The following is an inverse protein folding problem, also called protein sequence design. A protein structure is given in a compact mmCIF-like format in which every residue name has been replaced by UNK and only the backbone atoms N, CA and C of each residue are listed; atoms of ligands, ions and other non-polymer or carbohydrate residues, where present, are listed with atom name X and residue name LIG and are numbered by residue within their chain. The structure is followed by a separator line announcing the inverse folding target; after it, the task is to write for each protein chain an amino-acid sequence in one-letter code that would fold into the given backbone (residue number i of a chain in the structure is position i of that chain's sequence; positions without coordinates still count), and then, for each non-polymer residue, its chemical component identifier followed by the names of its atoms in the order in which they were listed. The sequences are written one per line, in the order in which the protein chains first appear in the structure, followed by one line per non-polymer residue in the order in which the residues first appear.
data_IF_121517955254
#
_entry.id   IF_121517955254
#
_cell.length_a   1.000
_cell.length_b   1.000
_cell.length_c   1.000
_cell.angle_alpha   90.00
_cell.angle_beta   90.00
_cell.angle_gamma   90.00
#
_symmetry.space_group_name_H-M   'P 1'
#
loop_
_entity.id
_entity.type
_entity.pdbx_description
1 polymer ?
#
# COMPACT_ATOMS: atom_id res chain seq x y z
N UNK A 1 23.09 0.89 11.41
CA UNK A 1 23.24 -0.56 10.40
C UNK A 1 23.53 -0.29 9.32
N UNK A 2 24.96 0.35 8.42
CA UNK A 2 24.72 0.95 6.91
C UNK A 2 24.47 0.19 5.85
N UNK A 3 23.85 -0.89 5.82
CA UNK A 3 23.27 -1.68 5.05
C UNK A 3 22.24 -1.65 4.75
N UNK A 4 21.51 -1.96 6.29
CA UNK A 4 20.19 -1.84 6.29
C UNK A 4 19.78 -0.36 6.31
N UNK A 5 20.72 0.15 6.27
CA UNK A 5 20.16 2.22 6.18
C UNK A 5 20.45 2.66 4.89
N UNK A 6 21.09 2.18 4.02
CA UNK A 6 21.51 2.60 2.40
C UNK A 6 20.63 1.93 1.40
N UNK A 7 20.46 0.31 1.69
CA UNK A 7 19.68 -0.65 0.88
C UNK A 7 18.23 -0.94 0.95
N UNK A 8 17.83 -0.24 2.43
CA UNK A 8 16.81 -0.08 2.56
C UNK A 8 16.35 1.34 2.44
N UNK A 9 16.78 2.58 2.24
CA UNK A 9 16.47 4.06 2.06
C UNK A 9 15.69 4.21 0.93
N UNK A 10 16.24 3.30 0.04
CA UNK A 10 16.55 3.68 -1.71
C UNK A 10 14.43 2.97 -1.64
N UNK A 11 14.41 1.23 -1.31
CA UNK A 11 13.15 0.55 -1.77
C UNK A 11 12.51 1.60 -0.35
N UNK A 12 12.49 2.49 1.23
CA UNK A 12 11.81 3.10 1.66
C UNK A 12 11.15 4.72 1.28
N UNK A 13 12.86 5.42 0.48
CA UNK A 13 11.93 5.98 -0.20
C UNK A 13 11.12 6.24 -1.56
N UNK A 14 11.34 5.27 -2.02
CA UNK A 14 10.46 4.94 -3.26
C UNK A 14 9.01 4.71 -2.74
N UNK A 15 8.81 3.70 -1.51
CA UNK A 15 7.60 3.39 -0.80
C UNK A 15 6.64 4.67 -0.41
N UNK A 16 7.86 5.37 0.38
CA UNK A 16 7.31 7.17 0.82
C UNK A 16 7.32 8.24 -0.61
N UNK A 17 7.19 7.99 -1.41
CA UNK A 17 7.05 8.71 -2.69
C UNK A 17 5.88 8.15 -3.02
N UNK A 18 5.42 7.07 -3.15
CA UNK A 18 4.47 6.08 -3.75
C UNK A 18 3.60 6.42 -2.64
N UNK A 19 3.36 6.35 -1.67
CA UNK A 19 2.49 6.84 -0.60
C UNK A 19 1.62 8.30 -0.34
N UNK A 20 2.87 9.34 -0.79
CA UNK A 20 2.73 10.39 -0.75
C UNK A 20 2.00 11.06 -2.14
N UNK A 21 2.08 10.07 -3.43
CA UNK A 21 1.61 10.39 -4.50
C UNK A 21 -0.03 9.62 -4.55
N UNK A 22 -0.36 8.70 -3.66
CA UNK A 22 -1.10 8.13 -3.93
C UNK A 22 -2.13 8.61 -2.74
N UNK A 23 -1.75 9.48 -2.06
CA UNK A 23 -2.07 10.54 -0.55
C UNK A 23 -2.66 11.37 -1.57
N UNK A 24 -1.87 12.45 -2.29
CA UNK A 24 -2.53 13.52 -2.77
C UNK A 24 -3.45 12.80 -4.43
N UNK A 25 -2.93 11.85 -4.73
CA UNK A 25 -4.06 11.34 -5.80
C UNK A 25 -5.61 11.18 -4.97
N UNK A 26 -5.99 10.61 -3.89
CA UNK A 26 -6.96 10.34 -2.89
C UNK A 26 -7.58 11.48 -2.59
N UNK A 27 -6.88 12.29 -2.30
CA UNK A 27 -7.38 13.62 -2.18
C UNK A 27 -7.80 14.64 -2.96
N UNK A 28 -7.40 14.36 -4.21
CA UNK A 28 -8.10 14.95 -5.69
C UNK A 28 -9.10 13.88 -5.66
N UNK A 29 -9.07 12.73 -5.94
CA UNK A 29 -10.07 11.99 -6.34
C UNK A 29 -10.94 12.09 -5.51
N UNK A 30 -11.10 12.13 -4.24
CA UNK A 30 -12.30 12.67 -3.43
C UNK A 30 -12.72 14.11 -2.97
N UNK A 31 -12.02 15.21 -3.89
CA UNK A 31 -12.75 16.45 -3.87
C UNK A 31 -13.17 16.99 -5.24
N UNK A 32 -12.46 16.38 -6.25
CA UNK A 32 -12.90 16.41 -7.53
C UNK A 32 -13.69 15.59 -8.61
N UNK A 33 -12.95 14.24 -8.40
CA UNK A 33 -12.90 12.94 -9.45
C UNK A 33 -14.75 12.55 -9.35
N UNK A 34 -14.81 11.95 -10.55
CA UNK A 34 -15.17 11.35 -11.15
C UNK A 34 -15.52 9.71 -10.60
N UNK A 35 -16.28 8.70 -10.66
CA UNK A 35 -16.38 7.84 -9.90
C UNK A 35 -15.34 6.72 -10.84
N UNK A 36 -14.88 6.83 -12.06
CA UNK A 36 -13.57 6.34 -12.71
C UNK A 36 -12.12 6.46 -11.88
N UNK A 37 -12.47 8.08 -11.08
CA UNK A 37 -11.09 8.08 -10.54
C UNK A 37 -10.95 7.26 -9.24
N UNK A 38 -12.14 7.61 -8.48
CA UNK A 38 -12.37 6.77 -7.13
C UNK A 38 -12.22 5.02 -7.32
N UNK A 39 -12.58 4.60 -8.70
CA UNK A 39 -11.98 3.45 -8.65
C UNK A 39 -10.86 2.96 -9.46
N UNK A 40 -9.97 3.80 -9.83
CA UNK A 40 -8.51 3.88 -10.07
C UNK A 40 -7.87 3.66 -8.76
N UNK A 41 -7.85 5.01 -7.61
CA UNK A 41 -8.07 4.93 -6.40
C UNK A 41 -7.62 3.74 -5.66
N UNK A 42 -9.10 3.55 -5.56
CA UNK A 42 -8.86 2.02 -4.96
C UNK A 42 -8.30 0.53 -5.50
N UNK A 43 -8.23 1.01 -6.60
CA UNK A 43 -7.11 -0.21 -7.10
C UNK A 43 -5.84 -0.29 -7.00
N UNK A 44 -5.33 1.19 -7.21
CA UNK A 44 -4.14 1.63 -6.72
C UNK A 44 -3.52 1.09 -5.47
N UNK A 45 -4.66 1.42 -4.79
CA UNK A 45 -4.45 0.90 -3.18
C UNK A 45 -4.31 -0.69 -2.67
N UNK A 46 -5.14 -1.20 -3.49
CA UNK A 46 -5.13 -3.13 -3.58
C UNK A 46 -3.39 -3.19 -4.00
N UNK A 47 -3.16 -2.56 -5.56
CA UNK A 47 -2.03 -2.94 -5.50
C UNK A 47 -0.88 -2.32 -4.67
N UNK A 48 -0.96 -1.51 -4.30
CA UNK A 48 0.53 -0.59 -3.48
C UNK A 48 0.32 -1.92 -2.49
N UNK A 49 -1.10 -2.28 -1.33
CA UNK A 49 -0.84 -3.14 -0.76
C UNK A 49 -0.18 -4.35 -0.48
N UNK A 50 -0.50 -5.19 -1.59
CA UNK A 50 -0.22 -6.44 -2.30
C UNK A 50 1.41 -6.15 -2.42
N UNK A 51 2.03 -4.94 -3.43
CA UNK A 51 3.72 -4.71 -3.27
C UNK A 51 4.30 -4.91 -2.38
N UNK A 52 3.61 -4.05 -1.32
CA UNK A 52 3.94 -4.21 0.16
C UNK A 52 4.43 -5.21 0.62
N UNK A 53 2.94 -6.00 1.03
CA UNK A 53 3.23 -7.53 1.16
C UNK A 53 4.17 -8.18 0.81
N UNK A 54 4.46 -8.74 -0.55
CA UNK A 54 5.23 -9.01 -1.62
C UNK A 54 6.63 -8.96 -1.28
N UNK A 55 7.05 -7.03 -1.17
CA UNK A 55 8.49 -6.88 -0.59
C UNK A 55 8.82 -7.35 0.92
N UNK A 56 7.71 -7.01 1.54
CA UNK A 56 7.83 -7.42 3.28
C UNK A 56 8.41 -9.33 3.45
N UNK A 57 7.71 -10.26 2.50
CA UNK A 57 7.81 -11.60 2.64
C UNK A 57 8.97 -11.97 2.00
N UNK A 58 9.79 -11.59 0.55
CA UNK A 58 11.14 -11.38 0.19
C UNK A 58 11.78 -11.03 1.32
N UNK A 59 11.79 -9.83 1.61
CA UNK A 59 12.84 -9.21 2.62
C UNK A 59 13.17 -10.03 4.16
N UNK A 60 12.20 -10.57 4.61
CA UNK A 60 12.27 -11.77 5.70
C UNK A 60 13.07 -12.90 4.99
N UNK A 61 12.48 -13.42 3.83
CA UNK A 61 13.02 -14.41 3.31
C UNK A 61 14.92 -14.38 3.17
N UNK A 62 14.78 -13.39 2.77
CA UNK A 62 16.42 -12.83 2.32
C UNK A 62 17.39 -12.82 3.68
N UNK A 63 16.59 -12.40 4.19
CA UNK A 63 17.89 -11.90 5.99
C UNK A 63 17.74 -13.27 6.54
N UNK A 64 16.59 -14.14 6.26
CA UNK A 64 16.74 -15.89 6.97
C UNK A 64 17.37 -16.63 6.48
N UNK A 65 17.78 -16.84 4.74
CA UNK A 65 18.47 -17.57 3.79
C UNK A 65 20.24 -16.77 4.14
N UNK A 66 20.16 -15.55 4.20
CA UNK A 66 21.48 -15.08 3.89
C UNK A 66 21.77 -14.56 5.53
N UNK A 67 21.71 -15.66 6.32
CA UNK A 67 22.36 -15.30 7.76
C UNK A 67 23.44 -15.36 8.02
N UNK A 68 24.22 -16.23 7.44
CA UNK A 68 25.96 -16.03 7.51
C UNK A 68 26.75 -14.87 7.19
N UNK A 69 26.05 -14.16 6.51
CA UNK A 69 26.73 -13.36 5.08
C UNK A 69 26.48 -11.84 5.66
N UNK A 70 25.17 -11.75 6.60
CA UNK A 70 24.87 -10.67 7.14
C UNK A 70 25.29 -10.65 8.87
N UNK A 71 25.36 -11.30 9.35
CA UNK A 71 26.21 -11.95 10.50
C UNK A 71 27.69 -11.40 10.43
N UNK A 72 28.69 -11.89 9.15
CA UNK A 72 29.93 -11.76 9.01
C UNK A 72 29.86 -10.22 8.75
N UNK A 73 29.31 -9.37 7.82
CA UNK A 73 29.38 -8.35 7.66
C UNK A 73 29.14 -7.41 8.37
N UNK A 74 28.29 -7.78 9.57
CA UNK A 74 28.06 -7.31 11.36
C UNK A 74 29.33 -6.95 11.99
N UNK A 75 30.45 -8.20 11.80
CA UNK A 75 31.22 -8.37 12.68
C UNK A 75 31.93 -7.49 11.89
N UNK A 76 32.08 -7.85 10.71
CA UNK A 76 33.39 -6.79 9.90
C UNK A 76 33.14 -5.40 10.27
N UNK A 77 32.38 -4.88 10.47
CA UNK A 77 31.78 -3.59 11.02
C UNK A 77 31.59 -2.96 12.20
N UNK A 78 31.75 -4.15 12.99
CA UNK A 78 31.39 -3.73 14.54
C UNK A 78 33.05 -4.37 15.14
N UNK A 79 34.52 -4.39 14.45
CA UNK A 79 35.45 -4.80 14.72
C UNK A 79 36.03 -4.34 15.74
N UNK A 80 35.78 -2.36 15.87
CA UNK A 80 36.30 -1.54 16.72
C UNK A 80 35.68 -1.79 17.99
N UNK A 81 34.58 -2.20 18.15
CA UNK A 81 33.72 -2.49 19.40
C UNK A 81 33.91 -4.19 19.86
N UNK A 82 34.47 -4.70 19.22
CA UNK A 82 34.44 -6.44 19.61
C UNK A 82 33.33 -7.43 19.50
N UNK A 83 32.42 -6.78 18.88
CA UNK A 83 31.35 -7.56 18.51
C UNK A 83 31.40 -8.77 18.26
N UNK A 84 30.78 -10.10 18.84
CA UNK A 84 31.06 -11.36 18.71
C UNK A 84 29.55 -11.82 17.41
N UNK A 85 29.92 -13.02 17.20
CA UNK A 85 28.97 -13.34 15.68
C UNK A 85 27.75 -13.85 16.65
N UNK A 86 27.69 -13.86 18.07
CA UNK A 86 26.46 -13.89 18.92
C UNK A 86 25.70 -12.90 18.99
N UNK A 87 26.22 -11.70 19.23
CA UNK A 87 25.59 -10.37 19.55
C UNK A 87 25.03 -10.06 18.19
N UNK A 88 25.94 -10.55 16.97
CA UNK A 88 25.04 -10.18 15.66
C UNK A 88 23.77 -11.02 15.13
N UNK A 89 23.91 -12.32 15.72
CA UNK A 89 22.89 -12.76 15.32
C UNK A 89 21.36 -12.81 15.95
N UNK A 90 21.83 -12.31 17.40
CA UNK A 90 20.60 -11.63 18.45
C UNK A 90 19.75 -10.74 18.06
N UNK A 91 20.79 -9.89 17.57
CA UNK A 91 20.57 -8.26 16.87
C UNK A 91 19.50 -8.72 15.75
N UNK A 92 19.91 -9.56 14.77
CA UNK A 92 19.48 -9.91 13.49
C UNK A 92 17.97 -10.52 13.74
N UNK A 93 17.95 -11.98 14.91
CA UNK A 93 16.87 -11.73 14.94
C UNK A 93 15.90 -11.01 15.84
N UNK A 94 16.38 -10.20 16.53
CA UNK A 94 15.39 -9.38 17.28
C UNK A 94 14.63 -8.35 16.05
N UNK A 95 15.80 -7.77 15.38
CA UNK A 95 14.98 -7.08 13.69
C UNK A 95 14.07 -7.71 12.94
N UNK A 96 14.26 -8.63 12.84
CA UNK A 96 13.24 -9.66 12.00
C UNK A 96 11.95 -9.73 12.77
N UNK A 97 11.96 -10.43 14.05
CA UNK A 97 10.37 -10.49 15.06
C UNK A 97 9.85 -9.05 15.35
N UNK A 98 10.90 -8.28 15.17
CA UNK A 98 9.58 -6.56 15.31
C UNK A 98 9.99 -6.52 13.89
N UNK A 99 10.64 -6.39 12.88
CA UNK A 99 9.71 -6.35 11.35
C UNK A 99 8.83 -7.50 11.17
N UNK A 100 8.40 -8.44 11.10
CA UNK A 100 6.87 -9.05 11.17
C UNK A 100 5.96 -8.93 12.10
N UNK A 101 6.54 -8.22 13.14
CA UNK A 101 5.09 -7.74 14.07
C UNK A 101 4.68 -6.94 13.41
N UNK A 102 5.25 -5.25 12.97
CA UNK A 102 4.84 -4.33 12.36
C UNK A 102 4.60 -4.70 10.90
N UNK A 103 5.12 -5.52 10.10
CA UNK A 103 4.21 -5.76 8.84
C UNK A 103 3.30 -6.93 8.89
N UNK A 104 2.77 -7.23 10.07
CA UNK A 104 1.09 -7.99 10.18
C UNK A 104 0.70 -6.91 10.92
N UNK A 105 0.46 -5.90 11.73
CA UNK A 105 0.01 -4.68 11.77
C UNK A 105 -0.38 -4.12 10.72
N UNK A 106 1.03 -3.62 9.89
CA UNK A 106 0.35 -2.63 8.57
C UNK A 106 -0.46 -3.86 7.83
N UNK A 107 -0.33 -5.21 7.48
CA UNK A 107 -1.19 -5.82 7.11
C UNK A 107 -2.94 -6.01 7.56
N UNK A 108 -2.46 -5.39 8.49
CA UNK A 108 -4.48 -5.67 9.27
C UNK A 108 -4.60 -4.18 9.04
N UNK A 109 -4.30 -3.40 8.83
CA UNK A 109 -4.65 -2.13 8.95
C UNK A 109 -4.60 -1.43 7.62
N UNK A 110 -4.14 -2.04 6.47
CA UNK A 110 -4.00 -2.00 5.51
C UNK A 110 -5.71 -2.73 4.73
N UNK A 111 -5.69 -3.33 4.83
CA UNK A 111 -6.19 -4.50 4.34
C UNK A 111 -8.08 -3.94 4.69
N UNK A 112 -7.76 -3.42 6.22
CA UNK A 112 -9.21 -2.82 6.72
C UNK A 112 -9.04 -1.06 5.55
N UNK A 113 -8.48 -0.74 5.94
CA UNK A 113 -8.40 0.61 4.94
C UNK A 113 -8.71 0.48 3.57
N UNK A 114 -8.34 -0.17 3.02
CA UNK A 114 -8.67 -0.74 1.65
C UNK A 114 -10.02 -1.47 1.40
N UNK A 115 -10.81 -2.38 2.68
CA UNK A 115 -11.65 -2.38 2.27
C UNK A 115 -12.85 -1.15 2.87
N UNK A 116 -12.59 -0.46 3.53
CA UNK A 116 -13.22 0.66 3.73
C UNK A 116 -13.39 1.54 2.60
N UNK A 117 -12.32 1.86 1.54
CA UNK A 117 -12.25 2.39 0.32
C UNK A 117 -13.37 2.26 -0.59
N UNK A 118 -12.92 0.42 -0.83
CA UNK A 118 -13.95 -0.15 -1.15
C UNK A 118 -15.47 0.01 -1.29
N UNK A 119 -15.71 -0.39 -0.28
CA UNK A 119 -17.15 0.22 0.18
C UNK A 119 -17.29 1.17 -0.20
N UNK A 120 -16.72 2.41 0.41
CA UNK A 120 -17.03 3.73 0.07
C UNK A 120 -17.32 4.05 -1.62
N UNK A 121 -16.32 3.40 -2.33
CA UNK A 121 -16.78 3.44 -3.73
C UNK A 121 -17.73 2.98 -4.18
N UNK A 122 -18.20 1.95 -3.92
CA UNK A 122 -18.98 1.06 -3.96
C UNK A 122 -20.43 1.48 -3.77
N UNK A 123 -20.41 2.60 -2.74
CA UNK A 123 -21.81 3.51 -2.33
C UNK A 123 -21.99 4.43 -3.11
N UNK A 124 -21.15 4.84 -4.03
CA UNK A 124 -21.33 6.25 -4.89
C UNK A 124 -21.54 6.13 -6.13
N UNK A 125 -20.84 4.38 -6.28
CA UNK A 125 -21.64 4.35 -7.82
C UNK A 125 -22.82 3.65 -7.76
N UNK A 126 -23.62 2.96 -6.59
CA UNK A 126 -24.91 2.64 -6.08
C UNK A 126 -25.55 3.99 -5.85
N UNK A 127 -25.30 5.41 -5.71
CA UNK A 127 -25.81 6.01 -5.86
C UNK A 127 -26.50 7.23 -7.06
N UNK A 128 -24.74 6.89 -7.79
CA UNK A 128 -25.41 7.37 -9.10
C UNK A 128 -25.73 6.55 -9.94
N UNK A 129 -25.81 5.29 -9.91
CA UNK A 129 -26.83 4.56 -10.87
C UNK A 129 -28.09 4.83 -10.51
N UNK A 130 -28.67 4.44 -9.48
CA UNK A 130 -29.81 4.98 -9.01
C UNK A 130 -30.33 6.59 -9.62
N UNK A 131 -29.62 7.37 -9.80
CA UNK A 131 -29.97 8.35 -10.29
C UNK A 131 -30.10 8.89 -11.70
N UNK A 132 -29.43 7.74 -11.84
CA UNK A 132 -29.41 7.44 -13.81
C UNK A 132 -30.72 6.60 -14.24
N UNK A 133 -31.01 5.49 -13.35
CA UNK A 133 -32.10 4.90 -13.66
C UNK A 133 -33.67 5.73 -12.94
N UNK A 134 -33.36 6.57 -12.20
CA UNK A 134 -34.39 7.78 -11.87
C UNK A 134 -34.53 8.32 -12.78
N UNK A 135 -33.58 9.16 -13.45
CA UNK A 135 -33.51 9.88 -14.91
C UNK A 135 -34.33 9.41 -16.19
N UNK A 136 -33.85 7.83 -16.15
CA UNK A 136 -34.28 7.05 -17.24
C UNK A 136 -35.81 6.82 -16.77
N UNK A 137 -36.28 6.50 -16.00
CA UNK A 137 -37.67 6.57 -15.76
C UNK A 137 -38.33 7.62 -15.66
N UNK A 138 -37.90 8.94 -15.09
CA UNK A 138 -38.67 10.08 -15.95
C UNK A 138 -38.80 10.25 -17.58
N UNK A 139 -37.67 9.94 -18.19
CA UNK A 139 -37.35 9.81 -19.75
C UNK A 139 -38.29 8.86 -20.33
N UNK A 140 -38.59 7.92 -19.84
CA UNK A 140 -39.67 7.11 -20.15
C UNK A 140 -41.24 6.99 -19.18
N UNK A 141 -41.42 7.80 -18.46
CA UNK A 141 -42.74 8.41 -18.46
C UNK A 141 -42.92 9.57 -19.14
N UNK A 142 -42.17 10.14 -19.72
CA UNK A 142 -42.35 11.63 -20.51
C UNK A 142 -42.24 12.57 -19.92
N UNK A 143 -41.81 12.62 -19.08
CA UNK A 143 -41.64 13.85 -18.15
C UNK A 143 -40.21 14.66 -18.34
N UNK A 144 -38.71 13.94 -19.04
CA UNK A 144 -37.99 14.66 -19.26
C UNK A 144 -37.32 14.32 -21.03
N UNK A 145 -36.71 15.03 -21.31
CA UNK A 145 -36.12 15.02 -22.80
C UNK A 145 -35.29 13.55 -22.53
N UNK A 146 -35.04 12.94 -24.11
CA UNK A 146 -33.48 11.39 -24.04
C UNK A 146 -32.19 11.79 -23.49
N UNK A 147 -31.78 11.37 -22.47
CA UNK A 147 -30.10 11.53 -21.88
C UNK A 147 -29.62 11.21 -23.71
N UNK A 148 -29.11 12.51 -24.25
CA UNK A 148 -27.69 12.23 -25.47
C UNK A 148 -26.68 11.82 -25.02
N UNK A 149 -25.98 10.61 -25.02
CA UNK A 149 -25.13 10.62 -24.18
C UNK A 149 -23.54 11.21 -24.75
N UNK A 150 -23.73 12.22 -23.50
CA UNK A 150 -22.22 13.08 -23.73
C UNK A 150 -21.17 11.91 -23.18
N UNK A 151 -20.74 10.95 -23.98
CA UNK A 151 -19.34 10.15 -23.78
C UNK A 151 -18.03 11.37 -23.79
N UNK A 152 -18.22 11.12 -21.80
CA UNK A 152 -16.70 11.36 -21.53
C UNK A 152 -15.71 10.81 -20.76
#
# INVERSE_FOLDING_TARGET
MPHADIDLSLPWAIVSLLLAFTGFYGLWGSSKGSTWHKRQFVSASWGFLLMFLCWAVVYIAVEDHHAERVNGECVDRNKDNAWTLTECDDRRKKAVVVASVLVSIAMVIGIYFTLVLSKWVTSVEWEEHLERERRLDQWRSGHAEKETDVVA
#
